data_IF_500678662991
#
_entry.id   IF_500678662991
#
_cell.length_a   1.000
_cell.length_b   1.000
_cell.length_c   1.000
_cell.angle_alpha   90.00
_cell.angle_beta   90.00
_cell.angle_gamma   90.00
#
_symmetry.space_group_name_H-M   'P 1'
#
loop_
_entity.id
_entity.type
_entity.pdbx_description
1 polymer ?
#
# COMPACT_ATOMS: atom_id res chain seq x y z
N UNK A 1 -29.38 -5.39 -1.13
CA UNK A 1 -28.68 -5.49 0.38
C UNK A 1 -27.87 -6.32 0.51
N UNK A 2 -26.81 -5.36 0.67
CA UNK A 2 -24.85 -6.20 0.70
C UNK A 2 -25.07 -6.23 2.08
N UNK A 3 -24.62 -7.64 2.47
CA UNK A 3 -24.51 -7.66 4.11
C UNK A 3 -22.61 -7.73 3.73
N UNK A 4 -22.16 -6.57 4.90
CA UNK A 4 -20.76 -6.61 4.54
C UNK A 4 -19.60 -8.00 5.15
N UNK A 5 -18.49 -7.24 5.03
CA UNK A 5 -17.13 -8.12 5.70
C UNK A 5 -17.51 -8.31 6.79
N UNK A 6 -17.11 -9.47 6.72
CA UNK A 6 -17.64 -10.96 8.08
C UNK A 6 -16.59 -10.20 9.22
N UNK A 7 -17.20 -10.73 10.44
CA UNK A 7 -16.67 -10.72 12.08
C UNK A 7 -15.26 -11.62 12.14
N UNK A 8 -14.75 -12.50 11.34
CA UNK A 8 -13.77 -12.85 11.70
C UNK A 8 -12.68 -12.19 10.67
N UNK A 9 -13.15 -11.59 9.48
CA UNK A 9 -12.21 -10.88 8.67
C UNK A 9 -11.10 -9.96 9.50
N UNK A 10 -12.36 -9.03 10.10
CA UNK A 10 -12.10 -8.06 11.48
C UNK A 10 -11.33 -8.36 12.66
N UNK A 11 -11.22 -9.55 12.94
CA UNK A 11 -10.38 -10.44 14.04
C UNK A 11 -9.47 -10.84 13.34
N UNK A 12 -8.97 -11.45 12.36
CA UNK A 12 -8.01 -11.72 11.73
C UNK A 12 -7.22 -10.31 11.56
N UNK A 13 -7.21 -9.26 11.21
CA UNK A 13 -6.83 -8.24 11.20
C UNK A 13 -6.56 -7.29 12.24
N UNK A 14 -7.20 -7.23 13.34
CA UNK A 14 -6.97 -7.15 14.50
C UNK A 14 -5.98 -8.27 15.46
N UNK A 15 -5.97 -9.54 15.29
CA UNK A 15 -5.18 -10.16 15.78
C UNK A 15 -3.59 -10.37 15.24
N UNK A 16 -3.27 -10.45 13.98
CA UNK A 16 -2.37 -10.00 13.51
C UNK A 16 -1.73 -8.52 13.67
N UNK A 17 -2.53 -7.52 14.27
CA UNK A 17 -1.73 -6.19 14.57
C UNK A 17 -1.20 -7.03 15.81
N UNK A 18 -1.74 -7.23 16.82
CA UNK A 18 -1.14 -7.34 18.11
C UNK A 18 -0.07 -8.51 18.37
N UNK A 19 0.48 -9.40 17.33
CA UNK A 19 1.23 -10.42 17.30
C UNK A 19 2.73 -9.54 16.74
N UNK A 20 2.63 -8.83 15.82
CA UNK A 20 3.80 -8.51 14.92
C UNK A 20 4.44 -7.18 15.41
N UNK A 21 4.37 -6.52 16.52
CA UNK A 21 4.43 -5.07 16.98
C UNK A 21 6.07 -5.47 17.54
N UNK A 22 6.65 -6.88 17.55
CA UNK A 22 7.85 -7.08 17.85
C UNK A 22 8.69 -6.94 16.91
N UNK A 23 8.34 -6.97 15.64
CA UNK A 23 9.01 -7.43 14.54
C UNK A 23 9.43 -6.02 13.37
N UNK A 24 8.49 -5.19 13.72
CA UNK A 24 8.75 -3.77 12.51
C UNK A 24 7.77 -4.26 11.41
N UNK A 25 6.86 -5.10 11.32
CA UNK A 25 6.17 -5.19 10.07
C UNK A 25 4.83 -4.04 10.00
N UNK A 26 4.79 -3.39 8.81
CA UNK A 26 3.64 -2.88 8.98
C UNK A 26 2.59 -3.78 7.86
N UNK A 27 1.50 -3.78 8.07
CA UNK A 27 0.37 -4.57 7.39
C UNK A 27 -0.51 -3.48 6.62
N UNK A 28 -0.17 -3.70 5.49
CA UNK A 28 -1.40 -2.55 4.33
C UNK A 28 -2.27 -3.57 4.04
N UNK A 29 -3.25 -3.05 4.37
CA UNK A 29 -5.03 -3.97 3.77
C UNK A 29 -4.90 -3.14 2.22
N UNK A 30 -4.47 -3.67 1.62
CA UNK A 30 -5.48 -3.71 0.26
C UNK A 30 -6.30 -4.33 -0.68
N UNK A 31 -7.40 -3.36 -0.61
CA UNK A 31 -8.69 -3.75 -1.41
C UNK A 31 -8.46 -3.35 -2.64
N UNK A 32 -8.92 -4.80 -3.54
CA UNK A 32 -9.07 -4.13 -5.14
C UNK A 32 -10.26 -4.64 -5.88
N UNK A 33 -10.57 -4.19 -6.56
CA UNK A 33 -12.10 -5.13 -7.45
C UNK A 33 -11.06 -5.40 -8.83
N UNK A 34 -11.60 -6.78 -9.46
CA UNK A 34 -11.30 -6.95 -10.72
C UNK A 34 -9.67 -6.88 -11.27
N UNK A 35 -10.00 -8.79 -11.34
CA UNK A 35 -9.32 -9.19 -12.49
C UNK A 35 -9.90 -10.98 -12.09
N UNK A 36 -10.28 -11.37 -13.21
CA UNK A 36 -10.92 -12.94 -13.50
C UNK A 36 -9.17 -13.29 -13.59
N UNK A 37 -8.64 -14.28 -12.94
CA UNK A 37 -7.65 -15.43 -13.12
C UNK A 37 -8.38 -16.73 -13.39
N UNK A 38 -7.65 -17.34 -14.25
CA UNK A 38 -8.26 -18.93 -13.92
C UNK A 38 -7.47 -19.45 -13.24
N UNK A 39 -8.15 -20.49 -12.70
CA UNK A 39 -7.43 -21.77 -11.67
C UNK A 39 -7.15 -22.68 -12.25
N UNK A 40 -6.05 -23.10 -12.50
CA UNK A 40 -5.86 -24.54 -12.54
C UNK A 40 -6.29 -25.75 -11.66
N UNK A 41 -7.15 -26.20 -11.67
CA UNK A 41 -7.77 -26.77 -10.65
C UNK A 41 -7.15 -28.45 -10.89
N UNK A 42 -6.10 -28.72 -10.47
CA UNK A 42 -5.63 -30.38 -10.26
C UNK A 42 -5.03 -30.39 -9.08
N UNK A 43 -5.75 -30.57 -7.69
CA UNK A 43 -4.76 -31.78 -7.13
C UNK A 43 -6.13 -31.70 -5.58
N UNK A 44 -6.94 -32.55 -5.21
CA UNK A 44 -7.19 -32.61 -4.30
C UNK A 44 -6.54 -33.78 -3.11
N UNK A 45 -6.61 -33.28 -1.81
CA UNK A 45 -6.21 -34.60 -0.82
C UNK A 45 -7.00 -34.36 0.27
N UNK A 46 -7.77 -35.55 0.44
CA UNK A 46 -8.69 -35.79 2.23
C UNK A 46 -7.94 -35.92 3.16
N UNK A 47 -8.33 -35.95 4.36
CA UNK A 47 -7.62 -36.92 5.57
C UNK A 47 -7.53 -35.78 6.89
N UNK A 48 -7.92 -36.34 7.76
CA UNK A 48 -7.65 -35.69 9.02
C UNK A 48 -6.76 -36.12 10.24
N UNK A 49 -6.57 -34.99 11.25
CA UNK A 49 -6.36 -35.13 12.12
C UNK A 49 -5.55 -34.04 13.37
N UNK A 50 -6.01 -34.07 14.50
CA UNK A 50 -5.65 -33.52 15.95
C UNK A 50 -4.80 -34.04 16.96
N UNK A 51 -4.46 -33.95 17.84
CA UNK A 51 -4.07 -32.38 18.54
C UNK A 51 -2.63 -32.68 19.60
N UNK A 52 -2.22 -31.40 20.06
CA UNK A 52 -1.36 -31.24 21.18
C UNK A 52 0.31 -31.82 21.44
N UNK A 53 1.33 -31.07 20.97
CA UNK A 53 1.38 -29.85 21.76
C UNK A 53 2.59 -28.85 20.87
N UNK A 54 2.63 -29.04 19.59
CA UNK A 54 3.46 -28.67 18.67
C UNK A 54 2.47 -27.45 17.85
N UNK A 55 0.76 -27.56 18.17
CA UNK A 55 -0.55 -27.29 17.19
C UNK A 55 -0.54 -25.36 16.96
N UNK A 56 0.21 -24.97 18.02
CA UNK A 56 -0.28 -23.42 18.17
C UNK A 56 0.33 -22.99 16.95
N UNK A 57 1.90 -23.20 16.04
CA UNK A 57 2.30 -22.75 15.39
C UNK A 57 2.05 -23.12 13.69
N UNK A 58 1.67 -24.23 13.67
CA UNK A 58 1.27 -24.87 12.70
C UNK A 58 -0.52 -24.27 11.87
N UNK A 59 -1.01 -24.35 13.54
CA UNK A 59 -2.26 -23.84 13.16
C UNK A 59 -2.29 -22.43 12.51
N UNK A 60 -1.29 -21.63 12.27
CA UNK A 60 -0.88 -20.35 11.92
C UNK A 60 -0.57 -20.75 10.92
N UNK A 61 0.20 -21.48 10.35
CA UNK A 61 1.08 -21.93 8.92
C UNK A 61 -0.17 -22.37 8.44
N UNK A 62 -1.32 -23.07 8.54
CA UNK A 62 -2.33 -23.34 7.94
C UNK A 62 -3.26 -22.48 7.75
N UNK A 63 -3.31 -21.00 8.24
CA UNK A 63 -3.94 -20.07 7.21
C UNK A 63 -3.20 -19.97 6.25
N UNK A 64 -3.59 -20.84 5.40
CA UNK A 64 -3.01 -20.75 4.03
C UNK A 64 -3.77 -19.77 3.18
N UNK A 65 -2.82 -19.01 2.25
CA UNK A 65 -3.56 -19.21 1.24
C UNK A 65 -4.92 -18.87 0.90
N UNK A 66 -5.61 -18.03 1.00
CA UNK A 66 -7.04 -17.78 1.19
C UNK A 66 -7.15 -16.37 0.61
N UNK A 67 -6.87 -16.81 -0.74
CA UNK A 67 -8.32 -15.75 -1.23
C UNK A 67 -9.12 -15.30 -0.06
N UNK A 68 -9.48 -14.58 0.12
CA UNK A 68 -10.95 -14.44 0.93
C UNK A 68 -11.77 -14.40 0.42
N UNK A 69 -11.83 -14.99 -0.89
CA UNK A 69 -13.26 -14.98 -1.85
C UNK A 69 -14.53 -15.24 -0.77
N UNK A 70 -14.94 -13.74 -0.66
CA UNK A 70 -16.07 -13.43 -0.16
C UNK A 70 -17.38 -14.43 -1.07
N UNK A 71 -17.75 -15.82 -0.75
CA UNK A 71 -18.21 -16.51 -1.86
C UNK A 71 -19.70 -15.42 -2.69
N UNK A 72 -20.01 -14.89 -2.31
CA UNK A 72 -20.76 -13.56 -2.60
C UNK A 72 -20.80 -12.80 -3.18
N UNK A 73 -19.03 -12.12 -3.28
CA UNK A 73 -18.94 -11.35 -3.92
C UNK A 73 -17.50 -11.63 -4.78
N UNK A 74 -16.97 -11.16 -5.68
CA UNK A 74 -15.86 -11.20 -6.28
C UNK A 74 -14.77 -10.82 -5.61
N UNK A 75 -14.47 -10.48 -4.42
CA UNK A 75 -13.98 -9.81 -3.95
C UNK A 75 -12.36 -10.48 -3.04
N UNK A 76 -10.96 -9.79 -3.85
CA UNK A 76 -9.82 -10.65 -3.41
C UNK A 76 -9.18 -10.06 -2.48
N UNK A 77 -9.10 -10.49 -1.09
CA UNK A 77 -8.15 -9.31 -0.04
C UNK A 77 -6.53 -9.81 0.20
N UNK A 78 -5.50 -9.20 -0.48
CA UNK A 78 -4.43 -9.89 -0.52
C UNK A 78 -3.37 -9.38 1.12
N UNK A 79 -3.09 -10.52 1.68
CA UNK A 79 -2.17 -10.55 2.59
C UNK A 79 -0.86 -9.96 2.24
N UNK A 80 -0.25 -8.99 2.96
CA UNK A 80 0.75 -8.12 2.35
C UNK A 80 1.59 -8.05 3.75
N UNK A 81 2.86 -7.70 3.37
CA UNK A 81 3.86 -7.27 4.43
C UNK A 81 5.07 -6.14 3.72
N UNK A 82 5.40 -5.41 4.64
CA UNK A 82 6.77 -4.28 4.11
C UNK A 82 8.21 -5.38 4.29
N UNK A 83 8.51 -5.34 3.03
CA UNK A 83 10.42 -5.75 3.27
C UNK A 83 11.51 -4.97 2.96
N UNK A 84 12.97 -5.27 3.83
CA UNK A 84 14.10 -4.59 3.38
C UNK A 84 15.17 -5.88 2.78
N UNK A 85 15.23 -5.08 2.06
CA UNK A 85 16.97 -6.13 1.47
C UNK A 85 18.03 -6.93 2.19
N UNK A 86 17.84 -5.77 3.67
CA UNK A 86 19.22 -6.06 4.60
C UNK A 86 18.70 -7.29 5.71
N UNK A 87 17.24 -7.59 5.31
CA UNK A 87 16.77 -8.72 5.84
C UNK A 87 16.56 -9.96 5.10
N UNK A 88 17.61 -10.24 3.97
CA UNK A 88 17.24 -11.45 3.06
C UNK A 88 17.89 -12.51 3.25
N UNK A 89 19.33 -11.95 4.12
CA UNK A 89 20.04 -13.71 4.20
C UNK A 89 19.29 -14.09 5.52
N UNK A 90 18.40 -13.74 6.23
CA UNK A 90 17.64 -14.47 7.45
C UNK A 90 16.61 -15.57 6.53
N UNK A 91 16.91 -16.21 6.74
CA UNK A 91 16.17 -17.70 6.72
C UNK A 91 14.53 -17.69 7.02
N UNK A 92 14.24 -17.50 8.15
CA UNK A 92 13.23 -17.63 8.41
C UNK A 92 12.45 -16.19 8.59
N UNK A 93 13.23 -15.02 8.47
CA UNK A 93 12.81 -13.83 7.90
C UNK A 93 11.72 -14.08 6.38
N UNK A 94 12.75 -14.73 5.32
CA UNK A 94 12.11 -15.28 4.04
C UNK A 94 11.34 -16.15 4.02
N UNK A 95 11.01 -17.29 5.09
CA UNK A 95 10.50 -18.29 5.22
C UNK A 95 9.42 -17.72 5.07
N UNK A 96 9.10 -16.48 6.72
CA UNK A 96 7.86 -15.96 6.70
C UNK A 96 7.41 -15.05 5.96
N UNK A 97 7.87 -14.55 5.15
CA UNK A 97 7.39 -13.57 4.05
C UNK A 97 7.09 -14.59 2.60
N UNK A 98 7.59 -15.62 2.82
CA UNK A 98 7.23 -16.83 1.23
C UNK A 98 6.02 -17.13 1.71
N UNK A 99 5.52 -17.75 3.42
CA UNK A 99 4.76 -18.25 3.52
C UNK A 99 3.43 -17.88 3.63
N UNK A 100 3.24 -16.55 3.96
CA UNK A 100 2.13 -15.89 4.15
C UNK A 100 1.95 -15.16 3.76
N UNK A 101 2.72 -14.00 3.14
CA UNK A 101 2.39 -12.81 2.21
C UNK A 101 2.19 -13.24 0.73
N UNK A 102 0.94 -12.20 0.21
CA UNK A 102 1.02 -12.57 -0.86
C UNK A 102 1.53 -11.11 -1.81
N UNK A 103 1.80 -9.83 -1.01
CA UNK A 103 2.07 -8.88 -1.79
C UNK A 103 3.07 -8.43 -0.40
N UNK A 104 4.40 -7.97 -1.64
CA UNK A 104 5.48 -7.11 -0.47
C UNK A 104 5.36 -5.19 -0.94
N UNK A 105 5.89 -5.02 -0.05
CA UNK A 105 6.18 -3.74 -0.02
C UNK A 105 7.79 -3.06 0.33
N UNK A 106 8.13 -2.39 -0.57
CA UNK A 106 9.43 -1.91 -0.37
C UNK A 106 9.46 -0.82 1.12
N UNK A 107 10.03 -1.17 1.92
CA UNK A 107 9.78 0.03 3.00
C UNK A 107 10.34 1.34 3.10
N UNK A 108 11.82 1.29 2.59
CA UNK A 108 12.74 2.01 2.37
C UNK A 108 13.18 2.06 0.91
N UNK A 109 13.41 0.98 0.30
CA UNK A 109 13.91 0.72 -1.01
C UNK A 109 13.66 2.02 -2.05
N UNK A 110 12.30 2.07 -1.78
CA UNK A 110 11.64 3.00 -3.13
C UNK A 110 11.42 3.89 -2.66
N UNK A 111 11.92 4.70 -1.98
CA UNK A 111 11.71 6.40 -1.13
C UNK A 111 12.83 7.49 -2.62
N UNK A 112 12.62 8.31 -1.79
CA UNK A 112 13.71 9.54 -3.19
C UNK A 112 15.22 9.33 -2.72
N UNK A 113 15.29 9.30 -1.26
CA UNK A 113 16.53 9.08 -0.72
C UNK A 113 17.43 8.07 -1.16
N UNK A 114 16.94 7.10 -1.55
CA UNK A 114 17.14 5.67 -1.91
C UNK A 114 17.56 5.24 -3.57
N UNK A 115 16.53 6.23 -4.15
CA UNK A 115 16.52 5.96 -5.28
C UNK A 115 17.00 6.86 -6.71
N UNK A 116 17.04 8.24 -5.85
CA UNK A 116 18.06 9.54 -6.71
C UNK A 116 18.75 10.64 -5.90
N UNK A 117 20.04 9.86 -5.05
CA UNK A 117 20.17 10.26 -3.65
C UNK A 117 20.75 11.55 -4.02
N UNK A 118 21.38 12.12 -5.64
CA UNK A 118 21.94 13.53 -5.99
C UNK A 118 21.20 13.72 -7.43
N UNK A 119 20.70 14.99 -7.95
CA UNK A 119 19.94 14.93 -9.22
C UNK A 119 20.62 14.16 -10.33
N UNK A 120 19.29 13.55 -10.36
CA UNK A 120 19.21 12.67 -11.80
C UNK A 120 20.28 11.29 -11.79
N UNK A 121 20.82 11.50 -10.66
CA UNK A 121 21.95 10.03 -10.50
C UNK A 121 20.97 9.28 -9.47
N UNK A 122 20.36 8.21 -10.26
CA UNK A 122 19.44 7.36 -9.66
C UNK A 122 20.39 5.53 -9.27
N UNK A 123 19.99 5.18 -8.53
CA UNK A 123 20.18 4.27 -7.49
C UNK A 123 19.25 2.80 -7.24
N UNK A 124 19.26 1.78 -7.74
CA UNK A 124 17.95 0.93 -8.15
C UNK A 124 18.40 -0.72 -7.40
N UNK A 125 19.74 -0.71 -6.64
CA UNK A 125 20.51 -2.06 -6.54
C UNK A 125 19.22 -2.68 -5.55
N UNK A 126 19.37 -1.91 -4.06
CA UNK A 126 18.14 -2.08 -3.25
C UNK A 126 16.59 -2.33 -4.02
N UNK A 127 15.99 -1.42 -4.55
CA UNK A 127 14.90 -1.88 -5.14
C UNK A 127 14.59 -2.82 -5.78
N UNK A 128 15.85 -3.38 -6.70
CA UNK A 128 15.64 -4.49 -7.66
C UNK A 128 15.55 -5.55 -7.03
N UNK A 129 16.32 -5.22 -6.26
CA UNK A 129 16.61 -6.74 -5.33
C UNK A 129 15.33 -7.17 -4.81
N UNK A 130 14.76 -6.33 -4.33
CA UNK A 130 13.24 -6.69 -3.69
C UNK A 130 11.77 -7.16 -5.22
N UNK A 131 12.56 -6.47 -5.97
CA UNK A 131 11.32 -6.75 -7.59
C UNK A 131 11.92 -8.28 -7.74
N UNK A 132 13.48 -8.67 -7.32
CA UNK A 132 13.98 -9.86 -7.73
C UNK A 132 13.53 -11.27 -6.85
N UNK A 133 13.35 -10.87 -5.50
CA UNK A 133 12.87 -11.60 -4.67
C UNK A 133 11.57 -11.82 -4.69
N UNK A 134 10.16 -10.67 -5.22
CA UNK A 134 9.01 -11.24 -5.31
C UNK A 134 8.81 -11.66 -6.53
N UNK A 135 9.82 -11.70 -7.74
CA UNK A 135 9.60 -12.43 -9.05
C UNK A 135 9.58 -13.72 -8.64
N UNK A 136 10.99 -14.60 -7.77
CA UNK A 136 11.49 -15.74 -7.79
C UNK A 136 10.35 -15.82 -6.84
N UNK A 137 9.85 -15.55 -5.57
CA UNK A 137 8.67 -15.91 -4.98
C UNK A 137 7.17 -15.70 -5.21
N UNK A 138 7.03 -15.23 -6.49
CA UNK A 138 5.60 -14.78 -6.95
C UNK A 138 4.65 -14.01 -6.17
N UNK A 139 5.29 -13.16 -5.94
CA UNK A 139 4.66 -11.99 -5.24
C UNK A 139 4.15 -10.63 -5.75
N UNK A 140 3.08 -10.10 -5.69
CA UNK A 140 2.72 -8.87 -6.01
C UNK A 140 3.64 -8.02 -5.57
N UNK A 141 3.76 -6.33 -5.91
CA UNK A 141 4.60 -5.64 -5.36
C UNK A 141 3.58 -4.21 -5.17
N UNK A 142 3.14 -3.34 -3.98
CA UNK A 142 2.92 -2.43 -3.70
C UNK A 142 4.13 -1.14 -3.84
N UNK A 143 4.43 -0.52 -4.57
CA UNK A 143 5.41 0.58 -4.29
C UNK A 143 5.31 1.67 -3.68
N UNK A 144 6.27 2.02 -2.87
CA UNK A 144 6.47 3.24 -1.80
C UNK A 144 7.13 3.77 -1.72
N UNK A 145 7.67 5.23 -1.98
CA UNK A 145 6.77 5.59 -2.19
C UNK A 145 7.09 6.97 -3.36
N UNK A 146 6.82 7.93 -3.83
CA UNK A 146 7.58 8.85 -4.72
C UNK A 146 7.75 10.26 -4.58
N UNK A 147 6.18 10.58 -3.43
CA UNK A 147 6.12 12.39 -3.32
C UNK A 147 6.32 11.82 -1.06
N UNK A 148 6.92 12.26 -0.40
CA UNK A 148 7.09 11.76 0.94
C UNK A 148 7.45 13.03 1.49
N UNK A 149 7.05 13.33 2.88
CA UNK A 149 8.02 14.91 3.62
C UNK A 149 9.17 14.12 4.16
N UNK A 150 9.42 13.09 4.41
CA UNK A 150 10.33 12.12 5.02
C UNK A 150 11.55 11.72 3.68
N UNK A 151 12.37 11.22 4.32
CA UNK A 151 13.49 10.28 3.36
C UNK A 151 13.17 10.90 1.86
N UNK A 152 13.89 12.49 1.90
CA UNK A 152 13.91 13.06 0.84
C UNK A 152 15.36 13.48 0.59
N UNK A 153 16.03 13.49 -0.13
CA UNK A 153 17.36 14.32 -0.43
C UNK A 153 17.32 16.08 -0.23
N UNK A 154 18.14 16.59 0.50
CA UNK A 154 18.31 17.63 0.48
C UNK A 154 18.43 18.55 -0.77
N UNK A 155 18.72 18.16 -1.85
CA UNK A 155 19.23 19.01 -2.90
C UNK A 155 17.26 19.05 -3.57
N UNK A 156 16.66 18.19 -3.19
CA UNK A 156 15.16 17.90 -3.67
C UNK A 156 14.53 19.91 -3.00
N UNK A 157 15.04 19.74 -1.60
CA UNK A 157 14.33 20.64 -0.98
C UNK A 157 14.64 22.27 -1.25
N UNK A 158 15.78 22.09 -2.15
CA UNK A 158 16.49 23.43 -2.16
C UNK A 158 16.12 24.57 -4.04
N UNK A 159 15.36 23.34 -4.15
CA UNK A 159 14.93 23.51 -5.75
C UNK A 159 13.64 25.05 -5.69
N UNK A 160 13.80 25.53 -6.55
CA UNK A 160 12.50 26.90 -7.13
C UNK A 160 11.19 25.70 -7.34
N UNK A 161 9.83 26.50 -7.38
CA UNK A 161 9.48 25.91 -7.70
C UNK A 161 8.78 24.64 -9.22
N UNK A 162 9.86 25.84 -10.21
CA UNK A 162 9.82 25.18 -11.76
C UNK A 162 10.86 24.16 -11.34
N UNK A 163 12.29 23.92 -10.42
CA UNK A 163 13.04 22.92 -10.58
C UNK A 163 12.36 21.23 -9.71
N UNK A 164 11.60 22.47 -8.51
CA UNK A 164 10.47 20.97 -8.05
C UNK A 164 9.66 20.44 -8.82
N UNK A 165 8.85 20.81 -9.49
CA UNK A 165 8.32 20.66 -10.27
C UNK A 165 9.03 19.18 -11.74
N UNK A 166 9.57 20.26 -12.01
CA UNK A 166 10.67 19.21 -12.72
C UNK A 166 10.95 17.63 -12.57
N UNK A 167 11.78 17.81 -11.09
CA UNK A 167 12.77 16.65 -10.09
C UNK A 167 11.91 15.67 -10.18
N UNK A 168 10.18 16.09 -9.06
CA UNK A 168 9.13 15.70 -9.32
C UNK A 168 8.50 14.47 -10.15
N UNK A 169 8.35 15.34 -11.29
CA UNK A 169 8.14 14.26 -12.96
C UNK A 169 8.98 13.87 -13.28
N UNK A 170 9.90 14.08 -13.28
CA UNK A 170 11.49 12.99 -13.40
C UNK A 170 11.16 11.47 -12.86
N UNK A 171 11.38 12.05 -11.10
CA UNK A 171 11.22 11.08 -10.23
C UNK A 171 10.60 9.86 -10.30
N UNK A 172 9.11 10.35 -10.71
CA UNK A 172 7.68 9.49 -10.72
C UNK A 172 7.89 8.85 -12.13
N UNK A 173 8.30 9.63 -13.12
CA UNK A 173 8.47 8.53 -14.48
C UNK A 173 9.49 8.12 -14.72
N UNK A 174 10.79 8.10 -13.72
CA UNK A 174 11.42 6.92 -13.97
C UNK A 174 11.46 5.78 -12.77
N UNK A 175 11.13 6.04 -11.76
CA UNK A 175 10.51 4.91 -10.75
C UNK A 175 9.51 4.10 -11.76
N UNK A 176 8.49 4.89 -12.37
CA UNK A 176 7.15 3.83 -12.69
C UNK A 176 7.31 3.53 -14.05
N UNK A 177 8.31 4.23 -15.03
CA UNK A 177 8.93 3.89 -16.06
C UNK A 177 9.58 2.22 -16.16
N UNK A 178 10.67 2.42 -15.14
CA UNK A 178 11.28 1.46 -14.57
C UNK A 178 10.75 -0.42 -14.48
N UNK A 179 9.57 -0.20 -13.50
CA UNK A 179 8.94 -0.85 -12.88
C UNK A 179 7.79 -1.48 -13.07
N UNK A 180 7.34 -0.70 -14.46
CA UNK A 180 6.19 -1.02 -14.87
C UNK A 180 5.58 -2.23 -14.98
N UNK A 181 6.74 -3.21 -15.35
CA UNK A 181 5.71 -4.64 -15.45
C UNK A 181 6.31 -5.60 -14.17
N UNK A 182 6.58 -5.24 -12.99
CA UNK A 182 6.78 -5.85 -12.06
C UNK A 182 5.78 -4.72 -10.52
N UNK A 183 5.26 -4.02 -10.92
CA UNK A 183 4.56 -3.65 -9.82
C UNK A 183 3.02 -3.49 -9.81
N UNK A 184 1.95 -3.76 -9.18
CA UNK A 184 0.47 -3.94 -9.88
C UNK A 184 0.20 -2.59 -8.82
N UNK A 185 0.78 -1.78 -7.57
CA UNK A 185 -0.11 -0.87 -7.13
C UNK A 185 0.93 0.19 -7.26
N UNK A 186 1.19 1.60 -6.57
CA UNK A 186 2.28 2.94 -6.35
C UNK A 186 1.51 3.62 -5.42
N UNK A 187 2.25 3.89 -4.61
CA UNK A 187 1.61 4.85 -3.53
C UNK A 187 2.77 6.22 -4.28
N UNK A 188 2.07 7.18 -4.84
CA UNK A 188 2.58 8.17 -5.38
C UNK A 188 2.60 9.50 -4.75
N UNK A 189 1.28 9.66 -3.71
CA UNK A 189 1.85 10.60 -2.33
C UNK A 189 1.85 10.13 -1.22
N UNK A 190 2.58 10.25 -0.67
CA UNK A 190 2.20 9.52 1.45
C UNK A 190 1.88 10.75 2.25
N UNK A 191 1.17 10.57 2.88
CA UNK A 191 1.29 11.42 4.33
C UNK A 191 0.75 13.33 4.02
N UNK A 192 -0.02 13.21 3.19
CA UNK A 192 -0.11 14.63 2.63
C UNK A 192 -0.80 15.73 3.70
N UNK A 193 -1.67 15.35 4.32
CA UNK A 193 -2.52 15.51 5.43
C UNK A 193 -2.06 15.35 6.91
N UNK A 194 -1.80 16.75 7.96
CA UNK A 194 -1.84 16.74 8.98
C UNK A 194 -2.98 15.73 9.64
N UNK A 195 -2.85 15.62 11.22
CA UNK A 195 -4.06 15.37 11.70
C UNK A 195 -5.24 16.26 12.01
N UNK A 196 -5.08 17.51 12.08
CA UNK A 196 -6.11 18.38 11.81
C UNK A 196 -6.48 18.35 10.50
N UNK A 197 -6.83 17.86 9.37
CA UNK A 197 -7.44 17.80 8.10
C UNK A 197 -6.65 18.72 7.45
N UNK A 198 -5.45 19.55 7.87
CA UNK A 198 -4.97 20.64 6.63
C UNK A 198 -3.87 19.89 5.89
N UNK A 199 -3.66 20.31 4.61
CA UNK A 199 -2.15 19.97 3.81
C UNK A 199 -1.02 20.49 4.60
N UNK A 200 -0.26 19.08 4.71
CA UNK A 200 0.81 19.31 5.56
C UNK A 200 1.90 19.95 5.05
N UNK A 201 2.34 21.14 5.83
CA UNK A 201 3.33 22.24 5.18
C UNK A 201 4.82 21.96 5.06
N UNK A 202 4.83 21.62 3.90
CA UNK A 202 6.19 20.78 3.33
C UNK A 202 6.51 21.88 2.44
N UNK A 203 7.86 21.59 1.62
CA UNK A 203 8.78 22.54 1.03
C UNK A 203 7.58 22.11 -0.51
N UNK A 204 7.04 21.49 -0.95
CA UNK A 204 6.38 21.01 -1.67
C UNK A 204 5.25 22.14 -1.65
N UNK A 205 4.20 22.05 -0.42
CA UNK A 205 3.37 23.20 -0.15
C UNK A 205 3.46 24.71 -0.20
N UNK A 206 4.57 24.87 0.71
CA UNK A 206 5.32 26.00 0.13
C UNK A 206 4.99 26.51 -0.96
N UNK A 207 5.94 26.33 -1.62
CA UNK A 207 6.32 26.43 -3.14
C UNK A 207 5.40 26.51 -4.67
N UNK A 208 4.28 25.12 -4.11
CA UNK A 208 3.46 24.52 -5.05
C UNK A 208 2.04 24.73 -5.04
N UNK A 209 1.30 25.17 -2.94
CA UNK A 209 -0.05 24.95 -3.04
C UNK A 209 -0.19 23.87 -3.12
N UNK A 210 -1.16 23.68 -3.05
CA UNK A 210 -2.07 22.11 -2.94
C UNK A 210 -1.88 20.89 -4.44
N UNK A 211 -1.08 21.62 -5.51
CA UNK A 211 -1.14 21.61 -6.83
C UNK A 211 -0.06 20.42 -6.97
N UNK A 212 1.01 20.23 -6.19
CA UNK A 212 1.87 19.45 -6.18
C UNK A 212 1.58 18.30 -6.21
N UNK A 213 0.25 17.64 -5.77
CA UNK A 213 -0.17 16.44 -5.18
C UNK A 213 -0.96 15.97 -7.20
N UNK A 214 -1.59 16.92 -7.29
CA UNK A 214 -2.01 16.78 -8.51
C UNK A 214 -0.91 16.70 -10.14
N UNK A 215 0.24 17.88 -9.90
CA UNK A 215 0.88 16.95 -10.61
C UNK A 215 1.86 15.94 -10.33
N UNK A 216 1.69 15.40 -9.41
CA UNK A 216 2.94 14.35 -9.25
C UNK A 216 1.44 12.94 -9.37
N UNK A 217 0.18 13.05 -9.56
CA UNK A 217 -0.34 12.02 -9.98
C UNK A 217 -0.75 12.10 -11.67
N UNK A 218 -0.69 13.44 -12.52
CA UNK A 218 -0.90 13.89 -13.58
C UNK A 218 0.89 13.24 -14.31
N UNK A 219 1.84 13.45 -13.39
CA UNK A 219 2.94 12.47 -14.19
C UNK A 219 3.52 11.11 -14.07
N UNK A 220 2.60 10.63 -12.88
CA UNK A 220 2.57 9.43 -12.74
C UNK A 220 1.33 8.57 -13.91
N UNK A 221 0.26 9.00 -14.24
CA UNK A 221 -0.70 9.24 -15.60
C UNK A 221 0.43 8.88 -16.92
N UNK A 222 0.50 10.33 -16.88
CA UNK A 222 1.67 10.56 -18.24
C UNK A 222 2.96 9.33 -18.36
N UNK A 223 3.14 8.48 -17.63
CA UNK A 223 4.09 7.20 -17.62
C UNK A 223 3.23 6.05 -18.19
N UNK A 224 2.37 6.52 -18.60
CA UNK A 224 1.34 5.08 -19.11
C UNK A 224 1.90 3.54 -18.97
N UNK A 225 2.30 3.62 -17.83
CA UNK A 225 2.27 2.57 -17.39
C UNK A 225 1.07 1.15 -16.64
N UNK A 226 0.30 1.88 -16.99
CA UNK A 226 -0.70 0.73 -16.01
C UNK A 226 -0.70 0.38 -14.73
N UNK A 227 0.06 1.06 -13.93
CA UNK A 227 0.34 0.86 -12.69
C UNK A 227 -0.79 1.51 -11.51
N UNK A 228 -1.48 0.59 -10.86
CA UNK A 228 -2.45 1.50 -9.97
C UNK A 228 -2.03 2.33 -9.19
N UNK A 229 -2.42 3.75 -9.01
CA UNK A 229 -2.21 4.85 -8.39
C UNK A 229 -2.58 4.67 -6.69
N UNK A 230 -2.04 5.00 -5.88
CA UNK A 230 -2.80 5.43 -4.61
C UNK A 230 -2.12 6.87 -4.31
N UNK A 231 -2.88 6.82 -3.54
CA UNK A 231 -2.66 8.13 -2.25
C UNK A 231 -2.96 7.22 -0.85
N UNK A 232 -1.77 7.48 -0.05
CA UNK A 232 -1.78 6.73 1.58
C UNK A 232 -1.12 7.71 2.42
N UNK A 233 -2.17 7.54 3.66
CA UNK A 233 -2.07 8.33 4.59
C UNK A 233 -2.53 7.88 5.95
N UNK A 234 -2.02 8.08 6.92
CA UNK A 234 -2.14 7.28 8.56
C UNK A 234 -3.27 7.80 9.38
N UNK A 235 -4.05 7.16 10.11
CA UNK A 235 -5.26 8.19 11.27
C UNK A 235 -5.88 8.60 10.31
N UNK A 236 -6.41 7.46 9.27
CA UNK A 236 -8.25 7.92 8.35
C UNK A 236 -8.72 6.83 8.85
N UNK A 237 -8.40 5.68 9.30
CA UNK A 237 -8.97 4.09 9.53
C UNK A 237 -10.74 4.59 9.91
N UNK A 238 -11.05 6.21 11.09
CA UNK A 238 -11.95 6.05 11.80
C UNK A 238 -12.61 7.56 10.84
N UNK A 239 -13.95 7.81 11.10
CA UNK A 239 -14.16 9.30 10.80
C UNK A 239 -13.70 10.52 11.69
N UNK A 240 -13.53 11.70 10.87
CA UNK A 240 -12.46 12.77 11.45
C UNK A 240 -12.16 13.54 10.91
N UNK A 241 -11.41 14.36 11.26
CA UNK A 241 -11.05 15.62 10.00
C UNK A 241 -10.10 15.68 9.48
N UNK A 242 -8.89 14.48 8.85
CA UNK A 242 -8.10 14.21 8.43
C UNK A 242 -8.80 12.56 7.34
N UNK A 243 -9.47 11.97 7.42
CA UNK A 243 -10.29 11.42 7.05
C UNK A 243 -11.26 11.85 5.80
N UNK A 244 -11.97 12.79 7.02
CA UNK A 244 -12.99 13.96 5.84
C UNK A 244 -12.00 14.58 4.49
N UNK A 245 -11.14 15.01 5.14
CA UNK A 245 -9.95 16.26 4.20
C UNK A 245 -9.63 15.24 2.94
N UNK A 246 -9.42 14.11 3.14
CA UNK A 246 -8.57 13.12 2.33
C UNK A 246 -9.48 12.19 1.86
N UNK A 247 -10.81 12.38 2.09
CA UNK A 247 -11.84 11.68 1.25
C UNK A 247 -12.12 13.00 -0.12
N UNK A 248 -12.42 14.55 0.52
CA UNK A 248 -12.41 15.34 -0.42
C UNK A 248 -11.30 15.67 -1.23
N UNK A 249 -10.46 15.62 -1.10
CA UNK A 249 -8.79 15.18 -1.94
C UNK A 249 -9.04 13.87 -2.91
N UNK A 250 -9.58 13.08 -2.31
CA UNK A 250 -9.80 11.33 -3.26
C UNK A 250 -10.15 11.64 -4.66
N UNK A 251 -12.07 12.37 -4.23
CA UNK A 251 -12.92 12.66 -4.69
C UNK A 251 -12.38 13.51 -6.26
N UNK A 252 -11.88 14.57 -5.93
CA UNK A 252 -11.12 15.21 -7.19
C UNK A 252 -10.22 14.87 -7.76
N UNK A 253 -9.23 14.21 -7.14
CA UNK A 253 -8.48 13.08 -8.13
C UNK A 253 -8.93 12.02 -8.59
N UNK A 254 -9.81 11.42 -8.27
CA UNK A 254 -10.70 10.18 -8.82
C UNK A 254 -12.00 10.98 -9.93
N UNK A 255 -12.49 12.02 -9.69
CA UNK A 255 -12.65 12.79 -11.06
C UNK A 255 -12.37 13.34 -12.19
N UNK A 256 -11.20 13.68 -11.88
CA UNK A 256 -9.76 13.44 -12.64
C UNK A 256 -8.93 12.82 -13.57
N UNK A 257 -9.61 11.27 -13.07
CA UNK A 257 -9.24 10.17 -13.76
C UNK A 257 -7.71 9.84 -12.94
N UNK A 258 -6.77 10.59 -12.32
CA UNK A 258 -5.63 10.40 -11.78
C UNK A 258 -5.74 9.51 -10.31
N UNK A 259 -6.11 8.80 -9.83
CA UNK A 259 -6.37 8.20 -8.63
C UNK A 259 -7.14 7.01 -8.76
N UNK A 260 -6.45 5.84 -8.10
CA UNK A 260 -7.00 4.73 -8.23
C UNK A 260 -7.61 4.03 -7.18
N UNK A 261 -7.40 4.58 -5.59
CA UNK A 261 -7.44 3.81 -4.81
C UNK A 261 -6.84 4.66 -3.37
N UNK A 262 -6.86 4.40 -2.24
CA UNK A 262 -6.57 5.37 -1.20
C UNK A 262 -5.73 3.55 -0.41
N UNK A 263 -4.41 4.46 0.24
CA UNK A 263 -3.81 3.36 0.99
C UNK A 263 -3.96 4.21 2.83
N UNK A 264 -5.11 3.32 3.56
CA UNK A 264 -5.07 3.04 4.83
C UNK A 264 -4.10 2.39 5.50
N UNK A 265 -2.89 3.18 6.23
CA UNK A 265 -1.66 2.78 6.41
C UNK A 265 -1.52 1.78 7.43
N UNK A 266 -3.12 1.95 8.53
CA UNK A 266 -3.21 1.23 9.93
C UNK A 266 -2.46 0.81 10.69
N UNK A 267 -1.10 2.40 11.33
CA UNK A 267 -0.85 2.57 12.42
C UNK A 267 -1.71 2.55 13.74
N UNK A 268 -2.52 1.73 14.29
CA UNK A 268 -3.66 1.41 15.13
C UNK A 268 -3.09 1.64 16.71
N UNK A 269 -3.30 2.32 17.35
CA UNK A 269 -2.71 1.60 18.90
C UNK A 269 -4.28 1.26 19.52
N UNK A 270 -4.01 0.29 20.26
CA UNK A 270 -4.82 -0.28 21.28
C UNK A 270 -5.55 0.20 22.74
N UNK A 271 -6.64 0.54 22.30
CA UNK A 271 -7.59 1.19 23.19
C UNK A 271 -8.01 2.49 22.21
N UNK A 272 -7.21 2.98 21.52
CA UNK A 272 -8.04 4.40 20.47
C UNK A 272 -8.14 3.75 18.95
N UNK A 273 -8.38 2.76 19.02
CA UNK A 273 -9.07 2.21 17.58
C UNK A 273 -10.51 2.90 17.31
N UNK A 274 -11.26 3.10 16.25
CA UNK A 274 -12.27 3.39 15.49
C UNK A 274 -13.06 1.95 15.79
N UNK A 275 -14.60 2.43 15.98
CA UNK A 275 -15.41 1.33 16.28
C UNK A 275 -15.69 0.63 15.45
N UNK A 276 -16.08 -0.84 14.97
CA UNK A 276 -16.30 -1.39 14.07
C UNK A 276 -17.28 -0.77 13.10
N UNK A 277 -18.26 -0.35 13.77
CA UNK A 277 -19.14 0.65 12.30
C UNK A 277 -18.62 1.63 12.09
N UNK A 278 -17.93 2.20 12.55
CA UNK A 278 -17.03 3.28 12.14
C UNK A 278 -16.22 3.18 11.12
N UNK A 279 -15.35 2.06 11.77
CA UNK A 279 -14.40 1.67 10.31
C UNK A 279 -14.96 1.24 9.24
N UNK A 280 -16.26 0.42 9.25
CA UNK A 280 -16.57 0.15 8.11
C UNK A 280 -17.55 0.87 7.33
N UNK A 281 -18.35 2.03 7.53
CA UNK A 281 -18.65 3.34 7.07
C UNK A 281 -17.87 3.86 6.15
N UNK A 282 -16.71 4.31 6.92
CA UNK A 282 -15.48 4.86 6.57
C UNK A 282 -14.97 4.64 5.44
N UNK A 283 -14.39 3.44 5.29
CA UNK A 283 -13.85 2.58 4.26
C UNK A 283 -14.75 2.33 3.26
N UNK A 284 -15.89 2.30 3.87
CA UNK A 284 -17.10 2.17 2.49
C UNK A 284 -17.18 3.42 1.78
N UNK A 285 -17.35 4.81 1.93
CA UNK A 285 -17.38 6.25 1.62
C UNK A 285 -15.95 6.25 -0.01
N UNK A 286 -14.64 5.46 0.86
CA UNK A 286 -13.57 5.77 -0.34
C UNK A 286 -14.09 4.59 -1.44
N UNK A 287 -14.51 3.03 -1.24
CA UNK A 287 -14.88 2.75 -1.98
C UNK A 287 -16.02 3.02 -3.08
N UNK A 288 -16.90 3.62 -2.37
CA UNK A 288 -17.58 4.56 -2.92
C UNK A 288 -17.21 5.37 -3.98
N UNK A 289 -16.27 6.04 -3.90
CA UNK A 289 -15.62 6.96 -4.78
C UNK A 289 -15.14 6.47 -5.93
N UNK A 290 -14.83 5.36 -6.46
CA UNK A 290 -14.61 4.29 -7.42
C UNK A 290 -15.11 3.56 -8.37
N UNK A 291 -16.94 4.47 -7.53
CA UNK A 291 -17.83 3.35 -8.27
C UNK A 291 -19.03 4.55 -9.23
N UNK A 292 -18.40 5.59 -8.77
CA UNK A 292 -19.17 7.14 -9.41
C UNK A 292 -19.26 7.05 -11.18
N UNK A 293 -18.51 6.38 -11.70
CA UNK A 293 -19.18 6.44 -13.08
C UNK A 293 -19.38 4.72 -13.93
N UNK A 294 -20.53 4.30 -14.41
CA UNK A 294 -21.06 3.54 -15.28
C UNK A 294 -21.81 3.94 -15.88
#
# INVERSE_FOLDING_TARGET
>A
MIRGVSLEMLRFAAISCAILVIVGISIFLIVSENRKFQVDTKNKFDGAASQSDLTNINNIANINRTDSLDEHNQTTIYSGTSIDPKYFSNQAYTKVVNTHFLVVTPGNAMKWDATEPKPGVFTFEAADSIVKFAKENRKQIHGHTAVYHEQIPEWVKTLDAKGLVNATQNHIKTLLGRYAKDLDAFDVCNEVLDDDGKFRKTFWFEKLGESYIEIAFQAAVDAETGVRLYISDYNIEGHGKKSNALYELSKKLVEKKLLHGVGFQGHLNVGKLPTLPDLKSNLKRFVDLGQTES
#
